data_IF_156933836480
#
_entry.id   IF_156933836480
#
_cell.length_a   1.000
_cell.length_b   1.000
_cell.length_c   1.000
_cell.angle_alpha   90.00
_cell.angle_beta   90.00
_cell.angle_gamma   90.00
#
_symmetry.space_group_name_H-M   'P 1'
#
loop_
_entity.id
_entity.type
_entity.pdbx_description
1 polymer ?
#
# COMPACT_ATOMS: atom_id res chain seq x y z
N UNK A 1 5.82 -9.30 -1.84
CA UNK A 1 6.09 -8.05 -1.38
C UNK A 1 5.99 -7.37 -2.94
N UNK A 2 5.08 -6.20 -3.54
CA UNK A 2 5.29 -4.99 -4.28
C UNK A 2 5.17 -4.11 -4.01
N UNK A 3 6.45 -2.63 -4.76
CA UNK A 3 6.31 -1.63 -4.52
C UNK A 3 5.35 -0.81 -5.41
N UNK A 4 4.83 0.10 -4.80
CA UNK A 4 3.44 0.79 -5.29
C UNK A 4 4.34 2.51 -5.35
N UNK A 5 4.33 3.56 -6.73
CA UNK A 5 5.16 4.18 -6.61
C UNK A 5 4.20 5.33 -7.50
N UNK A 6 4.53 6.57 -7.48
CA UNK A 6 3.73 7.26 -8.32
C UNK A 6 4.42 6.93 -9.74
N UNK A 7 4.16 7.15 -10.81
CA UNK A 7 3.80 7.21 -12.22
C UNK A 7 4.50 8.42 -12.68
N UNK A 8 5.94 8.62 -12.25
CA UNK A 8 6.85 9.61 -12.09
C UNK A 8 7.77 9.99 -13.37
N UNK A 9 8.13 9.29 -14.48
CA UNK A 9 8.19 9.25 -15.72
C UNK A 9 8.24 8.46 -16.45
N UNK A 10 8.81 8.25 -17.74
CA UNK A 10 7.56 7.22 -18.84
C UNK A 10 8.64 5.86 -18.27
N UNK A 11 9.92 5.39 -17.80
CA UNK A 11 10.32 4.35 -17.78
C UNK A 11 9.92 3.92 -16.27
N UNK A 12 9.18 4.67 -15.30
CA UNK A 12 8.33 4.13 -13.71
C UNK A 12 7.22 3.63 -14.66
N UNK A 13 6.82 4.44 -15.24
CA UNK A 13 5.15 4.28 -16.35
C UNK A 13 5.61 2.46 -16.92
N UNK A 14 6.92 2.35 -17.68
CA UNK A 14 6.58 1.18 -18.32
C UNK A 14 6.91 -0.04 -17.57
N UNK A 15 7.83 0.38 -15.94
CA UNK A 15 7.71 -1.08 -15.19
C UNK A 15 6.11 -1.10 -14.56
N UNK A 16 5.77 -0.55 -14.60
CA UNK A 16 4.42 -0.49 -13.88
C UNK A 16 3.47 -1.37 -15.13
N UNK A 17 3.31 -0.88 -16.11
CA UNK A 17 2.41 -1.37 -17.20
C UNK A 17 2.75 -3.25 -17.90
N UNK A 18 4.11 -3.12 -17.09
CA UNK A 18 5.01 -4.65 -17.45
C UNK A 18 4.56 -5.15 -16.02
N UNK A 19 3.99 -4.99 -15.19
CA UNK A 19 4.05 -5.44 -13.74
C UNK A 19 4.77 -5.69 -12.85
N UNK A 20 6.13 -4.81 -12.70
CA UNK A 20 7.30 -4.99 -12.10
C UNK A 20 7.02 -3.62 -10.95
N UNK A 21 6.04 -2.82 -11.32
CA UNK A 21 5.88 -1.78 -9.75
C UNK A 21 4.05 -1.97 -9.56
N UNK A 22 3.84 -1.54 -8.67
CA UNK A 22 2.21 -1.24 -8.78
C UNK A 22 2.29 0.63 -9.10
N UNK A 23 0.91 1.23 -9.58
CA UNK A 23 0.91 2.54 -9.21
C UNK A 23 0.28 2.73 -7.84
N UNK A 24 0.77 3.61 -7.24
CA UNK A 24 -0.17 4.51 -5.95
C UNK A 24 -0.64 5.77 -6.23
N UNK A 25 -2.36 6.13 -6.11
CA UNK A 25 -2.90 7.53 -6.98
C UNK A 25 -3.19 7.82 -5.96
N UNK A 26 -3.53 9.30 -5.95
CA UNK A 26 -4.37 10.05 -4.76
C UNK A 26 -4.65 10.99 -6.18
N UNK A 27 -6.09 11.99 -5.28
CA UNK A 27 -6.72 12.68 -5.61
C UNK A 27 -5.54 14.23 -6.32
N UNK A 28 -4.40 14.40 -5.87
CA UNK A 28 -3.99 15.49 -6.04
C UNK A 28 -2.84 15.08 -7.09
N UNK A 29 -2.39 13.81 -7.08
CA UNK A 29 -1.57 13.73 -8.00
C UNK A 29 -1.68 14.15 -9.54
N UNK A 30 -2.74 14.12 -10.03
CA UNK A 30 -2.55 14.77 -11.71
C UNK A 30 -2.13 13.83 -12.64
N UNK A 31 -1.17 12.47 -12.03
CA UNK A 31 -0.85 11.59 -13.06
C UNK A 31 -1.95 10.90 -13.45
N UNK A 32 -2.08 10.06 -14.48
CA UNK A 32 -2.89 8.41 -14.54
C UNK A 32 -1.91 7.50 -14.40
N UNK A 33 -3.13 6.60 -13.98
CA UNK A 33 -2.74 4.91 -13.93
C UNK A 33 -2.11 4.76 -14.97
N UNK A 34 -0.93 4.20 -15.65
CA UNK A 34 -0.58 3.26 -16.51
C UNK A 34 -1.62 2.12 -17.15
N UNK A 35 -1.85 1.83 -18.25
CA UNK A 35 -2.17 1.18 -18.77
C UNK A 35 -1.71 -0.68 -18.60
N UNK A 36 -2.46 -1.22 -17.68
CA UNK A 36 -2.59 -2.80 -17.31
C UNK A 36 -1.80 -2.54 -15.92
N UNK A 37 -1.39 -1.49 -15.40
CA UNK A 37 -1.00 -1.11 -14.42
C UNK A 37 -2.18 -1.84 -12.69
N UNK A 38 -1.47 -2.69 -11.62
CA UNK A 38 -2.57 -2.72 -10.79
C UNK A 38 -2.51 -1.47 -9.69
N UNK A 39 -3.19 -1.29 -9.10
CA UNK A 39 -2.99 0.57 -8.42
C UNK A 39 -3.55 0.20 -6.97
N UNK A 40 -3.18 1.33 -6.30
CA UNK A 40 -3.92 1.50 -5.04
C UNK A 40 -4.00 2.89 -4.80
N UNK A 41 -5.36 3.00 -4.25
CA UNK A 41 -5.66 4.44 -4.06
C UNK A 41 -5.59 4.90 -2.30
N UNK A 42 -4.75 5.83 -2.30
CA UNK A 42 -4.34 6.69 -0.83
C UNK A 42 -4.92 7.78 -0.61
N UNK A 43 -5.59 8.51 0.66
CA UNK A 43 -6.47 9.50 0.43
C UNK A 43 -5.35 10.99 0.38
N UNK A 44 -4.52 10.81 0.69
CA UNK A 44 -3.66 12.21 0.83
C UNK A 44 -3.30 12.66 1.65
N UNK A 45 -4.54 12.12 3.24
CA UNK A 45 -4.32 12.68 4.24
C UNK A 45 -2.84 13.34 5.32
N UNK A 46 -2.01 12.43 5.22
CA UNK A 46 -0.28 12.35 5.73
C UNK A 46 0.36 13.69 4.66
N UNK A 47 -0.01 13.93 3.41
CA UNK A 47 0.20 15.30 2.87
C UNK A 47 -0.76 16.05 2.82
N UNK A 48 -0.54 16.96 1.50
CA UNK A 48 -1.63 18.32 1.38
C UNK A 48 -2.80 18.46 0.07
N UNK A 49 -2.40 16.84 0.32
CA UNK A 49 -3.70 16.33 -0.98
C UNK A 49 -4.86 15.60 -0.59
N UNK A 50 -5.58 15.99 0.73
CA UNK A 50 -6.85 15.22 0.98
C UNK A 50 -8.00 16.84 0.85
N UNK A 51 -8.66 16.16 -0.45
CA UNK A 51 -9.93 16.95 -0.84
C UNK A 51 -10.87 17.18 0.28
N UNK A 52 -10.86 16.33 1.27
CA UNK A 52 -12.24 16.38 1.93
C UNK A 52 -13.22 15.29 1.81
N UNK A 53 -13.95 14.90 2.37
CA UNK A 53 -14.08 13.30 2.16
C UNK A 53 -15.55 12.84 1.18
N UNK A 54 -16.11 13.70 1.14
CA UNK A 54 -17.58 14.01 -0.11
C UNK A 54 -16.17 13.39 -1.32
N UNK A 55 -15.33 14.42 -1.62
CA UNK A 55 -14.70 14.62 -2.92
C UNK A 55 -13.64 13.98 -3.13
N UNK A 56 -13.12 13.33 -2.26
CA UNK A 56 -12.16 11.63 -1.98
C UNK A 56 -13.17 10.77 -2.75
N UNK A 57 -14.23 10.37 -2.06
CA UNK A 57 -15.37 9.17 -2.27
C UNK A 57 -15.66 9.12 -3.90
N UNK A 58 -16.20 10.98 -4.11
CA UNK A 58 -16.26 10.84 -5.71
C UNK A 58 -14.94 10.48 -6.72
N UNK A 59 -13.62 11.20 -6.11
CA UNK A 59 -12.92 10.35 -7.08
C UNK A 59 -12.18 9.02 -7.19
N UNK A 60 -12.89 8.48 -5.86
CA UNK A 60 -12.57 7.41 -5.81
C UNK A 60 -13.23 6.14 -6.96
N UNK A 61 -14.78 6.87 -6.67
CA UNK A 61 -15.76 5.99 -7.29
C UNK A 61 -15.50 6.03 -9.24
N UNK A 62 -14.90 7.32 -9.18
CA UNK A 62 -14.68 7.51 -10.67
C UNK A 62 -13.40 6.97 -10.90
N UNK A 63 -12.40 6.48 -10.44
CA UNK A 63 -11.32 5.78 -10.55
C UNK A 63 -11.45 4.79 -10.55
N UNK A 64 -12.14 3.74 -9.67
CA UNK A 64 -12.38 2.64 -9.81
C UNK A 64 -13.27 2.06 -11.37
N UNK A 65 -14.41 3.19 -11.27
CA UNK A 65 -15.09 3.00 -12.41
C UNK A 65 -13.95 2.86 -13.78
N UNK A 66 -13.33 4.01 -14.17
CA UNK A 66 -12.52 4.29 -15.05
C UNK A 66 -10.99 3.22 -15.19
N UNK A 67 -10.63 2.48 -14.18
CA UNK A 67 -9.90 1.85 -14.10
C UNK A 67 -10.10 0.58 -14.39
N UNK A 68 -11.04 0.02 -12.91
CA UNK A 68 -11.48 -1.21 -13.28
C UNK A 68 -11.50 -2.06 -11.50
N UNK A 69 -11.73 -2.35 -10.70
CA UNK A 69 -12.49 -2.68 -9.71
C UNK A 69 -11.16 -3.88 -9.49
N UNK A 70 -10.88 -5.21 -10.63
CA UNK A 70 -10.30 -6.25 -10.79
C UNK A 70 -8.67 -5.57 -10.44
N UNK A 71 -7.78 -4.35 -10.63
CA UNK A 71 -7.22 -4.09 -11.10
C UNK A 71 -6.84 -3.31 -9.69
N UNK A 72 -7.47 -2.74 -8.70
CA UNK A 72 -7.55 -1.85 -7.42
C UNK A 72 -6.91 -2.82 -6.53
N UNK A 73 -5.57 -3.03 -5.85
CA UNK A 73 -5.26 -3.80 -5.21
C UNK A 73 -6.10 -3.54 -3.44
N UNK A 74 -5.84 -1.83 -3.45
CA UNK A 74 -7.19 -1.58 -1.76
C UNK A 74 -7.00 0.14 -2.03
N UNK A 75 -8.24 0.39 -1.41
CA UNK A 75 -7.98 1.93 -1.25
C UNK A 75 -7.87 2.25 0.07
N UNK A 76 -7.44 2.95 0.80
CA UNK A 76 -7.19 3.25 2.04
C UNK A 76 -8.67 4.08 2.53
N UNK A 77 -9.01 3.78 3.82
CA UNK A 77 -10.38 4.77 4.45
C UNK A 77 -10.07 6.00 5.16
N UNK A 78 -10.78 7.12 4.80
CA UNK A 78 -9.82 8.15 5.90
C UNK A 78 -9.38 7.90 7.20
N UNK A 79 -8.36 8.86 7.19
CA UNK A 79 -7.49 8.49 8.99
C UNK A 79 -7.02 9.46 9.56
N UNK A 80 -7.07 9.90 10.51
CA UNK A 80 -5.61 10.66 11.24
C UNK A 80 -4.80 10.65 11.67
N UNK A 81 -3.66 10.89 10.79
CA UNK A 81 -2.10 10.45 10.52
C UNK A 81 -1.77 10.76 12.51
N UNK A 82 -0.83 9.67 13.17
CA UNK A 82 -0.68 9.50 14.18
C UNK A 82 -1.38 9.60 15.23
N UNK A 83 -2.80 8.96 15.19
CA UNK A 83 -4.17 9.09 15.70
C UNK A 83 -4.60 7.83 15.60
N UNK A 84 -4.66 6.66 16.65
CA UNK A 84 -5.75 5.28 15.88
C UNK A 84 -7.26 5.66 16.72
N UNK A 85 -7.05 6.23 17.56
CA UNK A 85 -8.84 6.57 18.12
C UNK A 85 -9.30 7.54 16.92
N UNK A 86 -9.05 8.28 16.61
CA UNK A 86 -9.51 9.41 15.30
C UNK A 86 -9.30 8.40 14.43
N UNK A 87 -8.42 7.75 14.26
CA UNK A 87 -8.35 7.03 12.61
C UNK A 87 -9.51 6.23 12.25
N UNK A 88 -9.64 5.57 14.12
CA UNK A 88 -11.19 4.79 13.48
C UNK A 88 -12.37 5.53 13.48
N UNK A 89 -12.52 6.45 14.03
CA UNK A 89 -13.48 7.36 14.39
C UNK A 89 -14.16 7.54 13.16
N UNK A 90 -13.02 8.44 12.51
CA UNK A 90 -12.90 9.14 11.10
C UNK A 90 -13.15 7.33 9.98
N UNK A 91 -12.84 6.27 10.16
CA UNK A 91 -12.83 5.37 8.86
C UNK A 91 -13.93 4.69 9.01
N UNK A 92 -14.35 4.20 10.13
CA UNK A 92 -15.81 3.49 9.95
C UNK A 92 -16.65 4.17 8.77
N UNK A 93 -17.19 5.36 8.87
CA UNK A 93 -18.19 5.18 7.74
C UNK A 93 -17.80 5.25 6.47
N UNK A 94 -16.96 5.22 6.22
CA UNK A 94 -16.03 4.78 4.73
C UNK A 94 -16.09 3.15 4.41
N UNK A 95 -16.11 2.14 5.19
CA UNK A 95 -15.36 1.13 5.54
C UNK A 95 -16.55 0.49 4.05
N UNK A 96 -17.73 0.31 5.05
CA UNK A 96 -18.44 -0.15 3.85
C UNK A 96 -18.94 0.35 2.64
N UNK A 97 -18.77 2.03 2.35
CA UNK A 97 -18.82 2.34 1.00
C UNK A 97 -17.57 1.77 -0.09
N UNK A 98 -16.48 2.28 0.79
CA UNK A 98 -15.35 1.61 0.17
C UNK A 98 -15.39 0.11 -0.67
N UNK A 99 -16.10 -0.93 0.05
CA UNK A 99 -16.24 -2.07 -0.41
C UNK A 99 -17.41 -2.54 -1.46
N UNK A 100 -18.46 -1.47 -1.22
CA UNK A 100 -19.35 -1.33 -1.81
C UNK A 100 -18.98 -0.92 -3.51
N UNK A 101 -17.97 -0.52 -3.67
CA UNK A 101 -17.04 -0.25 -5.60
C UNK A 101 -16.49 -1.47 -5.81
N UNK A 102 -16.54 -2.66 -4.89
CA UNK A 102 -16.36 -3.85 -5.25
C UNK A 102 -14.84 -3.93 -4.94
N UNK A 103 -14.15 -3.13 -4.24
CA UNK A 103 -12.72 -3.48 -4.12
C UNK A 103 -12.08 -3.62 -2.61
N UNK A 104 -11.23 -4.16 -2.43
CA UNK A 104 -10.40 -4.16 -1.12
C UNK A 104 -10.17 -2.62 -0.14
N UNK A 105 -10.71 -3.03 0.91
CA UNK A 105 -10.67 -2.06 1.84
C UNK A 105 -9.21 -2.03 2.73
N UNK A 106 -8.63 -0.90 2.70
CA UNK A 106 -7.55 -0.47 3.42
C UNK A 106 -7.77 -0.07 4.78
N UNK A 107 -7.58 -0.07 5.99
CA UNK A 107 -7.41 0.80 7.18
C UNK A 107 -6.06 1.08 7.60
N UNK A 108 -6.02 2.12 7.77
CA UNK A 108 -4.51 3.11 8.36
C UNK A 108 -4.35 3.09 10.11
N UNK A 109 -3.47 2.06 10.14
CA UNK A 109 -2.90 1.91 11.45
C UNK A 109 -1.91 2.59 11.79
N UNK A 110 -2.73 3.82 12.95
CA UNK A 110 -1.29 4.74 13.23
C UNK A 110 -0.94 4.35 14.76
N UNK A 111 -0.20 5.48 15.48
CA UNK A 111 0.36 5.41 16.89
C UNK A 111 -0.56 5.11 17.50
N UNK A 112 -0.76 3.85 18.29
CA UNK A 112 -1.28 3.92 19.79
C UNK A 112 -3.01 2.30 19.21
N UNK A 113 -2.26 2.16 17.39
CA UNK A 113 -3.67 0.97 17.14
C UNK A 113 -3.57 -0.46 17.63
N UNK A 114 -1.97 -0.95 18.20
CA UNK A 114 -2.08 -2.26 18.64
C UNK A 114 -3.03 -2.29 20.38
N UNK A 115 -3.80 -0.48 20.89
CA UNK A 115 -4.48 -1.30 21.64
C UNK A 115 -5.79 -1.93 21.52
N UNK A 116 -6.34 -2.70 22.18
CA UNK A 116 -7.93 -3.49 22.16
C UNK A 116 -8.86 -3.02 21.18
N UNK A 117 -9.21 -3.18 20.55
CA UNK A 117 -10.48 -2.31 19.72
C UNK A 117 -10.59 -1.22 19.09
N UNK A 118 -9.35 -1.12 18.43
CA UNK A 118 -8.60 0.14 17.51
C UNK A 118 -8.42 -0.30 16.52
N UNK A 119 -8.41 -1.26 16.32
CA UNK A 119 -8.59 -2.19 14.56
C UNK A 119 -9.81 -2.75 14.39
N UNK A 120 -10.76 -2.31 13.28
CA UNK A 120 -11.83 -3.04 13.20
C UNK A 120 -11.63 -4.24 11.82
N UNK A 121 -11.21 -5.37 12.72
CA UNK A 121 -10.29 -6.50 11.90
C UNK A 121 -11.47 -7.30 11.18
N UNK A 122 -12.61 -7.24 11.22
CA UNK A 122 -13.90 -7.88 10.48
C UNK A 122 -14.06 -7.17 9.31
N UNK A 123 -13.93 -5.94 9.25
CA UNK A 123 -14.70 -4.65 8.37
C UNK A 123 -13.69 -4.31 7.12
N UNK A 124 -12.30 -4.72 7.31
CA UNK A 124 -10.95 -4.47 6.62
C UNK A 124 -10.15 -5.56 6.10
N UNK A 125 -9.92 -5.21 4.54
CA UNK A 125 -9.20 -6.57 3.84
C UNK A 125 -7.75 -6.03 3.77
N UNK A 126 -7.09 -4.99 4.43
CA UNK A 126 -5.80 -4.89 4.11
C UNK A 126 -5.37 -4.12 5.40
N UNK A 127 -4.15 -4.03 6.03
CA UNK A 127 -3.99 -3.23 7.35
C UNK A 127 -2.51 -2.46 6.92
N UNK A 128 -2.42 -1.30 6.87
CA UNK A 128 -1.59 -0.25 6.26
C UNK A 128 -0.88 0.39 7.27
N UNK A 129 0.27 -0.51 7.65
CA UNK A 129 1.10 0.47 8.79
C UNK A 129 1.39 1.48 8.55
N UNK A 130 0.49 2.67 8.84
CA UNK A 130 0.35 4.07 8.86
C UNK A 130 1.06 5.32 9.33
N UNK A 131 1.53 4.98 10.68
CA UNK A 131 1.68 5.74 11.66
C UNK A 131 3.55 6.30 11.69
N UNK A 132 3.65 7.19 13.14
CA UNK A 132 5.10 7.60 12.95
C UNK A 132 5.79 5.80 12.38
N UNK A 133 7.16 7.05 12.09
CA UNK A 133 8.38 5.96 11.44
C UNK A 133 8.50 5.14 12.60
N UNK A 134 9.35 5.95 13.87
CA UNK A 134 9.55 4.61 14.87
C UNK A 134 8.26 3.97 15.36
N UNK A 135 7.04 4.06 15.45
CA UNK A 135 5.90 3.20 15.72
C UNK A 135 6.08 2.13 14.42
N UNK A 136 5.48 2.43 13.50
CA UNK A 136 5.94 1.71 12.18
C UNK A 136 6.68 0.93 12.06
N UNK A 137 7.91 1.07 12.77
CA UNK A 137 9.42 -0.58 13.12
C UNK A 137 9.74 -0.67 14.08
N UNK A 138 8.19 -0.27 15.34
CA UNK A 138 8.31 -1.06 16.14
C UNK A 138 7.74 -2.34 16.50
N UNK A 139 8.30 -3.29 17.61
CA UNK A 139 7.58 -4.53 17.86
C UNK A 139 6.01 -4.35 17.52
N UNK A 140 5.08 -3.43 18.11
CA UNK A 140 4.01 -3.37 18.32
C UNK A 140 3.45 -3.52 16.59
N UNK A 141 3.88 -2.42 15.46
CA UNK A 141 3.57 -3.03 14.45
C UNK A 141 3.63 -4.21 13.64
N UNK A 142 4.63 -4.95 14.39
CA UNK A 142 5.22 -6.40 13.52
C UNK A 142 4.28 -7.12 14.34
N UNK A 143 3.44 -6.58 15.66
CA UNK A 143 2.30 -7.69 15.98
C UNK A 143 1.46 -7.67 15.12
N UNK A 144 1.40 -6.55 15.10
CA UNK A 144 -0.41 -6.15 14.22
C UNK A 144 -0.06 -6.47 12.87
N UNK A 145 0.76 -6.71 12.06
CA UNK A 145 1.10 -6.99 10.87
C UNK A 145 1.16 -8.70 10.87
N UNK A 146 1.70 -9.51 11.81
CA UNK A 146 1.23 -10.95 11.83
C UNK A 146 -0.27 -11.45 12.64
N UNK A 147 -0.70 -10.50 12.93
CA UNK A 147 -2.32 -10.83 13.32
C UNK A 147 -3.14 -10.91 12.18
N UNK A 148 -2.58 -9.43 11.96
CA UNK A 148 -3.22 -8.91 9.83
C UNK A 148 -3.65 -10.51 9.04
N UNK A 149 -2.03 -11.04 9.10
CA UNK A 149 -1.35 -12.06 8.03
C UNK A 149 -2.21 -13.40 8.52
N UNK A 150 -2.65 -13.42 10.25
CA UNK A 150 -3.40 -14.66 10.68
C UNK A 150 -4.65 -14.66 10.06
N UNK A 151 -5.02 -13.58 10.23
CA UNK A 151 -6.47 -13.52 9.33
C UNK A 151 -6.86 -13.42 8.47
N UNK A 152 -5.47 -13.70 7.47
CA UNK A 152 -5.85 -14.15 5.88
C UNK A 152 -6.01 -12.36 5.19
N UNK A 153 -5.35 -11.40 5.72
CA UNK A 153 -5.43 -9.91 5.31
C UNK A 153 -4.24 -9.71 4.79
N UNK A 154 -4.55 -8.99 3.98
CA UNK A 154 -2.92 -8.52 3.55
C UNK A 154 -2.39 -7.35 4.25
N UNK A 155 -0.77 -6.62 4.03
CA UNK A 155 0.14 -6.29 4.84
C UNK A 155 0.21 -4.81 4.06
N UNK A 156 0.29 -3.61 4.29
CA UNK A 156 0.96 -2.49 3.58
C UNK A 156 1.30 -1.66 4.84
N UNK A 157 2.97 -1.33 4.14
CA UNK A 157 3.36 -0.30 4.97
C UNK A 157 4.37 0.79 4.50
N UNK A 158 3.70 1.82 4.38
CA UNK A 158 3.81 3.08 3.88
C UNK A 158 5.18 3.71 3.92
N UNK A 159 5.80 4.48 3.49
CA UNK A 159 7.54 5.48 3.35
C UNK A 159 8.64 4.80 3.48
N UNK A 160 8.50 3.77 2.36
CA UNK A 160 9.53 3.04 2.06
C UNK A 160 10.22 3.50 1.17
N UNK A 161 11.52 4.26 1.27
CA UNK A 161 12.45 5.10 0.87
C UNK A 161 14.03 4.60 1.06
N UNK A 162 13.81 3.15 1.81
CA UNK A 162 15.46 2.62 1.16
C UNK A 162 15.29 1.07 1.13
N UNK A 163 16.70 0.54 0.95
CA UNK A 163 16.78 -1.13 1.33
C UNK A 163 16.37 -1.72 2.48
N UNK A 164 16.78 -1.36 3.41
CA UNK A 164 16.78 -1.38 4.71
C UNK A 164 14.79 -1.41 5.11
N UNK A 165 14.66 -0.23 4.61
CA UNK A 165 13.13 0.21 5.13
C UNK A 165 12.29 -1.18 4.16
N UNK A 166 12.90 -2.08 3.08
CA UNK A 166 12.28 -3.04 2.18
C UNK A 166 12.82 -3.92 2.68
N UNK A 167 13.79 -4.43 3.72
CA UNK A 167 13.97 -5.41 4.20
C UNK A 167 13.17 -6.00 5.37
N UNK A 168 13.05 -4.51 6.33
CA UNK A 168 11.68 -4.52 7.38
C UNK A 168 10.71 -4.74 7.00
N UNK A 169 9.76 -4.42 5.87
CA UNK A 169 8.35 -4.57 5.27
C UNK A 169 8.37 -6.20 4.75
N UNK A 170 9.68 -6.46 4.26
CA UNK A 170 9.71 -8.41 4.41
C UNK A 170 9.50 -8.44 5.81
N UNK A 171 10.42 -8.56 6.60
CA UNK A 171 10.47 -9.06 7.95
C UNK A 171 9.06 -9.45 8.34
N UNK A 172 8.53 -8.08 7.90
CA UNK A 172 7.01 -7.83 8.30
C UNK A 172 5.63 -8.73 8.09
N UNK A 173 6.33 -9.24 6.92
CA UNK A 173 5.28 -10.04 5.68
C UNK A 173 4.44 -8.83 5.00
N UNK A 174 5.23 -7.65 4.72
CA UNK A 174 4.17 -7.04 3.96
C UNK A 174 3.79 -7.28 2.30
N UNK A 175 2.75 -7.34 1.27
CA UNK A 175 2.10 -7.60 0.67
C UNK A 175 2.51 -6.38 -0.48
N UNK A 176 2.14 -5.36 0.06
CA UNK A 176 2.42 -3.80 -0.44
C UNK A 176 3.16 -2.79 0.15
N UNK A 177 4.01 -2.25 -0.29
CA UNK A 177 4.59 -1.16 -0.29
C UNK A 177 4.55 0.67 -0.86
N UNK A 178 4.92 1.75 -0.04
CA UNK A 178 4.88 3.02 -1.21
C UNK A 178 6.05 3.54 -0.24
N UNK A 179 6.40 4.30 -1.43
CA UNK A 179 7.63 5.45 -1.02
C UNK A 179 8.03 6.45 -2.25
N UNK A 180 7.78 7.89 -1.58
CA UNK A 180 8.23 8.76 -2.17
C UNK A 180 9.87 8.71 -2.98
N UNK A 181 10.62 7.71 -3.04
CA UNK A 181 11.67 7.27 -3.83
C UNK A 181 11.82 8.03 -5.06
N UNK A 182 10.45 7.54 -5.94
CA UNK A 182 10.98 7.79 -7.34
C UNK A 182 9.90 8.89 -7.62
N UNK A 183 9.84 9.71 -6.73
CA UNK A 183 9.27 10.81 -7.32
C UNK A 183 10.13 11.88 -7.23
N UNK A 184 11.13 11.08 -6.53
CA UNK A 184 12.46 12.17 -6.41
C UNK A 184 13.91 11.48 -7.95
N UNK A 185 13.41 11.67 -8.96
CA UNK A 185 14.69 11.38 -9.42
C UNK A 185 14.63 10.07 -10.35
N UNK A 186 13.19 10.09 -10.34
CA UNK A 186 12.65 8.43 -11.37
C UNK A 186 13.72 8.11 -12.29
N UNK A 187 14.70 8.55 -12.92
CA UNK A 187 15.59 8.24 -14.07
C UNK A 187 16.90 7.00 -13.00
N UNK A 188 17.73 8.04 -12.06
CA UNK A 188 18.65 7.61 -10.82
C UNK A 188 17.83 6.71 -10.16
N UNK A 189 16.81 6.75 -9.75
CA UNK A 189 16.58 5.78 -8.25
C UNK A 189 15.49 4.44 -8.80
N UNK A 190 15.26 4.08 -10.46
CA UNK A 190 14.61 3.20 -10.63
C UNK A 190 15.33 2.17 -10.82
N UNK A 191 16.83 2.26 -11.66
CA UNK A 191 17.82 1.09 -11.36
C UNK A 191 17.90 0.82 -10.04
N UNK A 192 18.09 1.59 -8.69
CA UNK A 192 18.14 1.50 -7.63
C UNK A 192 17.03 0.74 -6.64
N UNK A 193 15.82 0.93 -7.15
CA UNK A 193 14.77 0.22 -6.65
C UNK A 193 14.82 -1.38 -6.81
N UNK A 194 15.06 -0.87 -8.61
CA UNK A 194 15.21 -2.88 -9.24
C UNK A 194 16.32 -3.21 -8.50
N UNK A 195 17.26 -3.00 -8.21
CA UNK A 195 18.06 -3.54 -7.16
C UNK A 195 17.87 -4.28 -6.34
N UNK A 196 17.08 -3.38 -5.34
CA UNK A 196 16.63 -3.64 -3.95
C UNK A 196 15.33 -4.82 -3.83
N UNK A 197 14.31 -4.59 -4.78
CA UNK A 197 13.47 -5.64 -5.42
C UNK A 197 14.68 -7.27 -5.63
N UNK A 198 15.12 -6.87 -6.22
CA UNK A 198 16.52 -8.59 -7.00
C UNK A 198 16.60 -8.57 -6.04
N UNK A 199 17.60 -7.85 -5.03
CA UNK A 199 18.35 -8.59 -3.31
C UNK A 199 17.08 -8.86 -2.54
N UNK A 200 15.89 -8.71 -2.73
CA UNK A 200 14.85 -9.40 -1.87
C UNK A 200 14.46 -11.13 -2.60
N UNK A 201 14.22 -10.92 -3.50
CA UNK A 201 14.01 -12.34 -4.42
C UNK A 201 15.57 -13.12 -4.33
N UNK A 202 16.42 -12.53 -4.12
CA UNK A 202 17.72 -13.53 -4.44
C UNK A 202 18.15 -14.20 -2.89
N UNK A 203 18.15 -13.01 -1.49
CA UNK A 203 18.37 -12.96 -0.31
C UNK A 203 17.24 -12.84 0.68
N UNK A 204 16.12 -13.70 0.59
CA UNK A 204 15.46 -13.36 1.30
C UNK A 204 15.24 -13.27 2.68
N UNK A 205 15.14 -12.51 3.36
CA UNK A 205 15.00 -12.38 5.33
C UNK A 205 14.78 -13.93 5.73
N UNK A 206 15.58 -13.54 6.82
CA UNK A 206 15.32 -14.98 7.77
C UNK A 206 13.59 -15.47 8.01
N UNK A 207 12.82 -14.28 8.24
CA UNK A 207 11.75 -14.29 8.44
C UNK A 207 10.58 -13.92 7.43
N UNK A 208 11.20 -13.87 6.19
CA UNK A 208 10.58 -14.08 4.73
C UNK A 208 9.49 -15.09 4.68
N UNK A 209 8.11 -14.77 4.60
CA UNK A 209 6.67 -15.83 3.95
C UNK A 209 7.48 -16.51 2.66
N UNK A 210 7.19 -17.96 2.29
CA UNK A 210 7.76 -18.39 1.14
C UNK A 210 6.33 -17.87 0.22
N UNK A 211 6.96 -17.60 -1.07
CA UNK A 211 6.33 -16.78 -2.35
C UNK A 211 5.96 -18.13 -2.95
N UNK A 212 4.30 -18.18 -3.18
CA UNK A 212 4.07 -19.03 -4.36
C UNK A 212 5.00 -19.07 -5.68
N UNK A 213 5.70 -20.24 -6.18
CA UNK A 213 6.62 -20.52 -7.01
C UNK A 213 5.31 -20.24 -8.04
N UNK A 214 5.97 -19.07 -9.20
CA UNK A 214 5.72 -18.92 -10.45
C UNK A 214 5.41 -20.77 -11.25
N UNK A 215 4.51 -21.21 -11.26
CA UNK A 215 4.71 -22.55 -12.16
C UNK A 215 5.21 -22.15 -13.33
N UNK A 216 6.70 -22.56 -14.11
CA UNK A 216 7.02 -22.79 -14.60
C UNK A 216 6.19 -23.38 -16.38
N UNK A 217 5.44 -22.67 -16.59
CA UNK A 217 4.86 -23.35 -17.66
C UNK A 217 6.21 -23.52 -18.18
N UNK A 218 6.13 -24.90 -18.65
CA UNK A 218 7.21 -25.28 -20.09
C UNK A 218 6.29 -25.53 -21.28
N UNK A 219 6.83 -24.79 -21.85
CA UNK A 219 6.10 -24.65 -23.03
C UNK A 219 6.92 -25.67 -23.90
N UNK A 220 6.17 -26.85 -24.17
CA UNK A 220 6.77 -27.72 -25.66
C UNK A 220 5.91 -27.41 -26.34
#
# INVERSE_FOLDING_TARGET
>A
MRYLATPSGPEARAAMSAGLLGCMTTPAQGNRIPEGALYACDNGKFGKGWPGADAWMAWLAATVDHYGAERCLWAVAPDVPMDAEATLAESIPWLAPIRALGIPVAFAAQDGSEADGLIPWDEIDVLFLAGSTEWKTSPAAWHLAHTAKSLGLAVHIGRVNSLRRMRLAEGFGCDTVDGTFLAYGPDTNLPRLRSWLHALDTQPSLFASPRPQKSRERHA
#
